data_IF_207589595018
#
_entry.id   IF_207589595018
#
_cell.length_a   1.000
_cell.length_b   1.000
_cell.length_c   1.000
_cell.angle_alpha   90.00
_cell.angle_beta   90.00
_cell.angle_gamma   90.00
#
_symmetry.space_group_name_H-M   'P 1'
#
loop_
_entity.id
_entity.type
_entity.pdbx_description
1 polymer ?
#
# COMPACT_ATOMS: atom_id res chain seq x y z
N UNK A 1 -28.71 3.30 37.75
CA UNK A 1 -28.28 4.95 37.56
C UNK A 1 -27.51 5.33 37.01
N UNK A 2 -26.83 5.62 36.01
CA UNK A 2 -25.70 6.62 35.51
C UNK A 2 -25.49 7.84 35.97
N UNK A 3 -25.12 7.85 36.99
CA UNK A 3 -24.90 9.15 37.39
C UNK A 3 -24.38 10.21 36.18
N UNK A 4 -25.13 11.33 35.87
CA UNK A 4 -25.42 12.34 34.78
C UNK A 4 -23.73 12.94 34.67
N UNK A 5 -22.62 12.92 35.59
CA UNK A 5 -21.13 13.01 35.81
C UNK A 5 -20.70 12.00 35.49
N UNK A 6 -20.94 10.95 35.38
CA UNK A 6 -20.00 9.54 34.53
C UNK A 6 -20.24 9.29 33.14
N UNK A 7 -21.63 9.68 32.86
CA UNK A 7 -21.85 9.80 31.59
C UNK A 7 -20.62 11.24 30.37
N UNK A 8 -21.05 11.96 30.96
CA UNK A 8 -20.50 13.23 30.81
C UNK A 8 -18.90 12.44 30.64
N UNK A 9 -18.26 12.15 31.86
CA UNK A 9 -16.75 11.69 31.89
C UNK A 9 -16.48 11.07 30.63
N UNK A 10 -17.43 9.72 30.37
CA UNK A 10 -17.38 8.55 29.16
C UNK A 10 -17.24 9.68 27.94
N UNK A 11 -17.82 10.28 28.23
CA UNK A 11 -18.17 11.11 26.62
C UNK A 11 -16.93 11.60 26.04
N UNK A 12 -16.33 12.85 27.44
CA UNK A 12 -15.10 13.20 26.83
C UNK A 12 -14.07 12.56 27.06
N UNK A 13 -13.75 11.21 27.20
CA UNK A 13 -12.61 10.58 27.40
C UNK A 13 -12.84 9.79 25.30
N UNK A 14 -14.27 9.73 24.90
CA UNK A 14 -13.98 8.89 23.85
C UNK A 14 -13.99 9.85 22.56
N UNK A 15 -14.22 11.35 23.28
CA UNK A 15 -13.40 12.64 22.12
C UNK A 15 -12.25 12.29 22.15
N UNK A 16 -11.44 12.17 23.65
CA UNK A 16 -9.99 12.53 23.61
C UNK A 16 -9.12 11.35 22.57
N UNK A 17 -9.56 10.32 22.71
CA UNK A 17 -8.97 8.78 22.22
C UNK A 17 -9.19 8.36 20.61
N UNK A 18 -10.59 9.19 20.16
CA UNK A 18 -10.53 9.16 18.96
C UNK A 18 -10.04 10.17 17.84
N UNK A 19 -9.48 11.36 18.05
CA UNK A 19 -8.68 12.04 17.23
C UNK A 19 -7.88 12.25 17.54
N UNK A 20 -6.89 11.01 16.53
CA UNK A 20 -5.42 10.94 15.63
C UNK A 20 -5.81 10.61 14.21
N UNK A 21 -6.94 11.55 14.12
CA UNK A 21 -7.75 11.42 12.62
C UNK A 21 -6.77 12.98 11.60
N UNK A 22 -5.76 12.29 11.62
CA UNK A 22 -4.93 12.70 9.99
C UNK A 22 -5.96 13.56 10.04
N UNK A 23 -5.81 14.74 9.67
CA UNK A 23 -6.47 15.80 8.97
C UNK A 23 -5.56 15.54 7.07
N UNK A 24 -6.96 14.43 6.88
CA UNK A 24 -6.45 13.78 5.17
C UNK A 24 -8.15 13.70 4.42
N UNK A 25 -8.63 14.36 4.00
CA UNK A 25 -9.96 14.65 3.01
C UNK A 25 -10.83 13.20 2.71
N UNK A 26 -11.91 13.53 3.03
CA UNK A 26 -13.30 12.80 3.38
C UNK A 26 -13.33 12.12 1.85
N UNK A 27 -13.01 12.09 0.75
CA UNK A 27 -13.14 11.89 -0.60
C UNK A 27 -12.12 11.23 -1.38
N UNK A 28 -11.25 10.59 -1.01
CA UNK A 28 -9.78 9.99 -1.60
C UNK A 28 -10.52 8.29 -1.68
N UNK A 29 -9.82 7.74 -2.70
CA UNK A 29 -9.71 6.01 -2.83
C UNK A 29 -8.90 6.29 -1.02
N UNK A 30 -10.19 4.94 -0.44
CA UNK A 30 -9.57 4.72 1.10
C UNK A 30 -8.36 3.53 0.66
N UNK A 31 -6.70 3.95 1.16
CA UNK A 31 -6.05 2.75 1.09
C UNK A 31 -5.77 2.65 2.74
N UNK A 32 -5.33 1.92 3.12
CA UNK A 32 -5.12 1.60 4.21
C UNK A 32 -3.94 1.46 4.73
N UNK A 33 -3.02 1.78 5.90
CA UNK A 33 -1.47 1.43 6.44
C UNK A 33 -1.36 0.27 5.87
N UNK A 34 -2.33 -1.20 6.08
CA UNK A 34 -2.02 -2.12 5.51
C UNK A 34 -1.59 -2.79 4.20
N UNK A 35 -2.18 -1.83 3.46
CA UNK A 35 -1.93 -1.82 1.80
C UNK A 35 -0.82 -1.30 1.67
N UNK A 36 -0.38 -0.19 2.20
CA UNK A 36 1.27 0.18 2.25
C UNK A 36 2.01 -1.02 2.48
N UNK A 37 1.66 -1.47 3.66
CA UNK A 37 2.92 -2.28 4.40
C UNK A 37 3.11 -3.41 3.31
N UNK A 38 1.79 -4.23 2.57
CA UNK A 38 1.78 -4.93 2.03
C UNK A 38 2.65 -4.83 0.37
N UNK A 39 2.26 -3.89 -0.22
CA UNK A 39 2.89 -2.96 -0.96
C UNK A 39 4.47 -2.90 -1.19
N UNK A 40 4.83 -1.97 -0.45
CA UNK A 40 6.38 -1.97 0.09
C UNK A 40 6.93 -3.28 0.90
N UNK A 41 6.67 -4.54 0.96
CA UNK A 41 6.99 -5.28 1.39
C UNK A 41 7.24 -6.53 0.43
N UNK A 42 6.44 -6.40 -0.42
CA UNK A 42 6.59 -7.53 -1.31
C UNK A 42 7.34 -7.12 -2.59
N UNK A 43 6.99 -5.35 -2.95
CA UNK A 43 7.57 -4.95 -3.98
C UNK A 43 9.09 -4.00 -3.73
N UNK A 44 9.42 -4.35 -2.80
CA UNK A 44 10.71 -3.55 -2.46
C UNK A 44 12.01 -3.70 -3.22
N UNK A 45 12.19 -4.82 -3.82
CA UNK A 45 13.32 -5.00 -5.10
C UNK A 45 12.91 -3.67 -6.21
N UNK A 46 11.49 -3.91 -6.60
CA UNK A 46 10.56 -2.90 -7.87
C UNK A 46 10.85 -1.23 -7.11
N UNK A 47 10.75 -0.63 -6.22
CA UNK A 47 10.60 0.31 -5.47
C UNK A 47 11.60 1.15 -4.76
N UNK A 48 12.82 0.48 -4.30
CA UNK A 48 13.65 1.10 -3.44
C UNK A 48 14.50 2.15 -4.47
N UNK A 49 15.41 2.95 -4.12
CA UNK A 49 15.91 3.53 -4.77
C UNK A 49 17.16 3.30 -5.43
N UNK A 50 18.04 2.04 -4.27
CA UNK A 50 19.20 1.97 -4.53
C UNK A 50 19.32 1.16 -5.23
N UNK A 51 18.46 0.16 -5.90
CA UNK A 51 18.17 -0.59 -7.11
C UNK A 51 17.98 -0.26 -8.09
N UNK A 52 18.55 -1.18 -9.13
CA UNK A 52 18.06 -0.39 -10.70
C UNK A 52 16.86 -0.59 -10.35
N UNK A 53 16.24 0.20 -11.70
CA UNK A 53 15.01 0.24 -11.84
C UNK A 53 14.43 -0.36 -12.93
N UNK A 54 13.82 -1.68 -12.00
CA UNK A 54 13.44 -2.87 -12.67
C UNK A 54 11.84 -3.03 -12.84
N UNK A 55 11.03 -3.51 -13.48
CA UNK A 55 9.60 -3.87 -13.72
C UNK A 55 9.29 -4.99 -12.52
N UNK A 56 7.66 -4.56 -11.87
CA UNK A 56 7.47 -5.55 -11.05
C UNK A 56 7.12 -6.92 -12.24
N UNK A 57 7.79 -8.29 -11.90
CA UNK A 57 7.29 -9.20 -13.12
C UNK A 57 5.85 -9.51 -12.88
N UNK A 58 4.77 -9.28 -13.70
CA UNK A 58 3.13 -9.55 -13.69
C UNK A 58 2.76 -11.41 -13.19
N UNK A 59 3.25 -12.64 -13.55
CA UNK A 59 3.23 -13.11 -12.30
C UNK A 59 3.64 -13.40 -10.99
N UNK A 60 4.40 -12.46 -10.71
CA UNK A 60 5.47 -12.17 -9.34
C UNK A 60 4.09 -11.53 -8.61
N UNK A 61 4.75 -12.25 -7.23
CA UNK A 61 4.34 -11.76 -5.48
C UNK A 61 3.57 -10.55 -5.26
N UNK A 62 4.65 -9.17 -5.72
CA UNK A 62 4.28 -7.89 -5.99
C UNK A 62 2.72 -7.62 -6.52
N UNK A 63 2.51 -8.32 -7.92
CA UNK A 63 1.92 -7.59 -8.76
C UNK A 63 0.31 -8.56 -8.37
N UNK A 64 0.99 -9.91 -7.98
CA UNK A 64 -0.78 -10.22 -7.39
C UNK A 64 -1.08 -9.39 -6.16
N UNK A 65 -0.15 -9.16 -4.94
CA UNK A 65 -0.51 -7.79 -4.18
C UNK A 65 -1.14 -6.58 -4.50
N UNK A 66 -0.51 -6.47 -5.94
CA UNK A 66 -0.99 -5.02 -6.86
C UNK A 66 -2.75 -5.21 -7.00
N UNK A 67 -2.79 -6.65 -7.46
CA UNK A 67 -3.72 -6.68 -8.06
C UNK A 67 -5.07 -7.04 -6.94
N UNK A 68 -5.35 -7.73 -6.19
CA UNK A 68 -6.07 -7.85 -5.06
C UNK A 68 -6.04 -6.49 -4.27
N UNK A 69 -5.13 -5.58 -4.22
CA UNK A 69 -5.31 -4.54 -3.91
C UNK A 69 -6.01 -3.55 -4.88
N UNK A 70 -6.11 -3.57 -6.16
CA UNK A 70 -6.34 -2.94 -7.45
C UNK A 70 -8.05 -3.08 -7.55
N UNK A 71 -8.84 -4.22 -7.39
CA UNK A 71 -9.91 -5.09 -7.63
C UNK A 71 -10.89 -3.75 -7.23
N UNK A 72 -10.92 -2.89 -6.14
CA UNK A 72 -11.87 -2.14 -5.87
C UNK A 72 -11.54 -0.59 -5.92
N UNK A 73 -10.32 -0.10 -6.36
CA UNK A 73 -10.54 1.71 -6.47
C UNK A 73 -9.46 2.04 -7.89
N UNK A 74 -9.96 2.61 -8.63
CA UNK A 74 -8.95 3.36 -9.27
C UNK A 74 -8.40 4.97 -8.72
N UNK A 75 -7.07 4.84 -8.55
CA UNK A 75 -6.06 6.10 -7.88
C UNK A 75 -5.45 5.08 -6.90
N UNK A 76 -5.21 3.75 -6.43
CA UNK A 76 -5.00 3.34 -5.23
C UNK A 76 -3.28 3.90 -5.37
N UNK A 77 -2.77 3.61 -6.49
CA UNK A 77 -0.86 4.04 -6.43
C UNK A 77 -0.54 5.60 -5.68
N UNK A 78 -1.12 6.14 -5.50
CA UNK A 78 -1.50 7.67 -5.31
C UNK A 78 -2.00 7.63 -4.13
N UNK A 79 -3.12 7.24 -3.64
CA UNK A 79 -3.08 6.81 -1.84
C UNK A 79 -1.99 6.39 -1.46
N UNK A 80 -1.23 5.50 -1.70
CA UNK A 80 -0.47 4.71 -1.38
C UNK A 80 1.01 5.47 -0.70
N UNK A 81 1.20 6.56 -2.08
CA UNK A 81 2.35 7.55 -2.19
C UNK A 81 1.91 8.50 -1.03
N UNK A 82 0.43 8.74 -0.71
CA UNK A 82 0.30 9.66 0.37
C UNK A 82 0.82 8.89 1.60
N UNK A 83 0.31 7.85 1.47
CA UNK A 83 0.93 7.26 3.33
C UNK A 83 2.42 7.33 3.64
N UNK A 84 2.85 7.37 2.39
CA UNK A 84 4.42 7.19 2.88
C UNK A 84 4.97 8.25 4.00
N UNK A 85 5.67 7.21 5.02
CA UNK A 85 6.38 8.26 6.11
C UNK A 85 7.26 9.37 5.16
N UNK A 86 8.30 10.15 5.73
CA UNK A 86 9.37 10.92 5.18
C UNK A 86 10.27 9.76 5.07
N UNK A 87 10.93 8.72 5.83
CA UNK A 87 11.82 7.80 6.13
C UNK A 87 11.69 7.13 4.38
N UNK A 88 10.14 6.63 4.37
CA UNK A 88 9.97 6.17 3.58
C UNK A 88 10.05 6.53 2.15
N UNK A 89 10.02 7.74 1.87
CA UNK A 89 9.89 8.29 0.91
C UNK A 89 11.50 9.13 0.17
N UNK A 90 12.28 8.78 1.46
CA UNK A 90 13.67 8.80 1.25
C UNK A 90 13.80 7.44 0.79
N UNK A 91 13.89 6.23 0.89
CA UNK A 91 14.22 5.14 0.93
C UNK A 91 13.21 4.77 -0.78
N UNK A 92 11.89 4.84 -0.80
CA UNK A 92 11.27 4.56 -2.21
C UNK A 92 10.79 5.10 -3.18
N UNK A 93 11.34 4.80 -4.20
CA UNK A 93 10.76 5.86 -5.74
C UNK A 93 9.11 5.90 -5.67
N UNK A 94 8.46 6.89 -5.57
CA UNK A 94 6.95 7.68 -5.49
C UNK A 94 6.86 7.34 -6.98
N UNK A 95 7.22 7.42 -7.75
CA UNK A 95 7.14 7.11 -9.42
C UNK A 95 7.06 5.88 -9.68
N UNK A 96 8.32 5.08 -9.29
CA UNK A 96 7.65 3.49 -9.25
C UNK A 96 6.67 3.27 -8.85
N UNK A 97 6.39 3.24 -7.39
CA UNK A 97 4.68 2.90 -7.16
C UNK A 97 4.18 3.53 -7.65
N UNK A 98 3.80 4.53 -8.31
CA UNK A 98 2.84 5.01 -9.44
C UNK A 98 2.98 4.03 -10.38
N UNK A 99 3.31 3.54 -10.88
CA UNK A 99 4.22 2.78 -12.26
C UNK A 99 3.72 1.32 -11.54
N UNK A 100 3.23 0.77 -10.49
CA UNK A 100 2.70 -0.50 -10.09
C UNK A 100 1.48 -0.52 -10.85
N UNK A 101 0.70 0.33 -11.04
CA UNK A 101 -0.02 0.21 -12.01
C UNK A 101 -0.41 -0.12 -13.16
N UNK A 102 0.58 0.23 -14.16
CA UNK A 102 0.60 0.21 -15.60
C UNK A 102 0.87 -1.21 -15.42
N UNK A 103 2.10 -1.77 -14.64
CA UNK A 103 3.06 -2.84 -14.68
C UNK A 103 2.16 -4.18 -14.89
N UNK A 104 1.55 -3.94 -13.57
CA UNK A 104 0.97 -5.32 -12.82
C UNK A 104 -0.96 -4.87 -13.41
N UNK A 105 -1.46 -4.44 -14.68
CA UNK A 105 -2.68 -4.14 -15.03
C UNK A 105 -2.60 -5.55 -16.43
N UNK A 106 -1.78 -5.95 -16.69
CA UNK A 106 -1.65 -7.13 -17.40
C UNK A 106 -2.20 -8.54 -16.56
N UNK A 107 -3.05 -9.17 -17.12
CA UNK A 107 -3.23 -10.52 -16.67
C UNK A 107 -1.86 -11.47 -16.73
N UNK A 108 -1.31 -12.39 -16.24
CA UNK A 108 -0.16 -12.82 -16.45
C UNK A 108 -1.00 -14.20 -18.07
N UNK A 109 -0.14 -13.54 -19.02
CA UNK A 109 -0.23 -14.84 -20.09
C UNK A 109 0.87 -15.72 -19.43
N UNK A 110 0.31 -17.09 -19.74
CA UNK A 110 0.91 -18.15 -19.00
C UNK A 110 2.61 -18.56 -19.61
N UNK A 111 3.08 -17.36 -20.04
CA UNK A 111 4.75 -17.33 -20.26
C UNK A 111 5.60 -16.96 -19.42
N UNK A 112 5.18 -16.15 -18.54
CA UNK A 112 5.99 -15.66 -17.95
C UNK A 112 6.35 -16.65 -16.58
N UNK A 113 5.82 -18.10 -16.12
CA UNK A 113 6.38 -18.90 -15.46
C UNK A 113 7.76 -19.46 -15.49
N UNK A 114 8.35 -19.84 -16.64
CA UNK A 114 9.33 -20.91 -17.41
C UNK A 114 10.83 -19.96 -16.82
N UNK A 115 10.82 -18.87 -16.46
CA UNK A 115 12.44 -18.36 -16.13
C UNK A 115 13.11 -18.75 -15.00
N UNK A 116 12.49 -19.60 -13.86
CA UNK A 116 13.07 -20.08 -12.94
C UNK A 116 12.98 -21.75 -13.09
N UNK A 117 14.16 -21.84 -13.99
CA UNK A 117 14.80 -23.50 -13.74
C UNK A 117 15.97 -23.37 -13.09
N UNK A 118 15.56 -23.55 -12.12
CA UNK A 118 16.90 -23.78 -10.98
C UNK A 118 17.79 -24.63 -11.13
N UNK A 119 18.61 -24.04 -11.77
CA UNK A 119 20.28 -24.78 -12.05
C UNK A 119 20.51 -25.90 -10.76
N UNK A 120 20.14 -26.57 -10.14
CA UNK A 120 20.64 -27.39 -8.93
C UNK A 120 22.21 -28.02 -9.83
N UNK A 121 23.28 -27.32 -8.40
CA UNK A 121 24.27 -27.98 -8.71
C UNK A 121 24.02 -29.92 -8.14
#
# INVERSE_FOLDING_TARGET
>A
MLSRKVVVYFLLVFTIIGVDTVIGGWFGPKCTEGDKRDVLSNCVLNLEKSNPATPAPVGGLCCKVVREIKGTKDGMMKCIVKLLTADEKEQYDETRILNLKSQCSLRPSSASFDEVKITSC
#
